data_IF_953944978481
#
_entry.id   IF_953944978481
#
_cell.length_a   1.000
_cell.length_b   1.000
_cell.length_c   1.000
_cell.angle_alpha   90.00
_cell.angle_beta   90.00
_cell.angle_gamma   90.00
#
_symmetry.space_group_name_H-M   'P 1'
#
loop_
_entity.id
_entity.type
_entity.pdbx_description
1 polymer ?
#
# COMPACT_ATOMS: atom_id res chain seq x y z
N UNK A 1 -7.72 -20.34 15.48
CA UNK A 1 -7.08 -18.65 15.86
C UNK A 1 -7.05 -17.62 14.34
N UNK A 2 -8.04 -16.65 14.53
CA UNK A 2 -7.56 -16.01 13.20
C UNK A 2 -6.51 -15.26 13.49
N UNK A 3 -5.75 -14.95 12.65
CA UNK A 3 -4.46 -14.31 12.57
C UNK A 3 -4.68 -12.85 12.76
N UNK A 4 -4.35 -12.26 13.29
CA UNK A 4 -4.25 -10.50 13.34
C UNK A 4 -3.63 -10.11 12.13
N UNK A 5 -4.38 -8.97 11.18
CA UNK A 5 -3.84 -8.82 9.96
C UNK A 5 -3.05 -7.95 9.88
N UNK A 6 -1.58 -7.60 9.50
CA UNK A 6 -0.60 -6.80 9.28
C UNK A 6 -0.50 -5.53 8.91
N UNK A 7 -0.34 -4.45 8.93
CA UNK A 7 -0.18 -3.40 8.11
C UNK A 7 -0.04 -3.21 6.52
N UNK A 8 1.18 -4.24 6.51
CA UNK A 8 1.10 -4.97 4.83
C UNK A 8 -0.61 -5.47 4.44
N UNK A 9 -1.09 -6.39 5.42
CA UNK A 9 -2.03 -7.04 4.60
C UNK A 9 -3.52 -6.21 4.47
N UNK A 10 -3.25 -4.79 5.15
CA UNK A 10 -4.24 -4.14 5.07
C UNK A 10 -4.06 -3.43 3.65
N UNK A 11 -2.75 -2.61 4.12
CA UNK A 11 -2.20 -2.30 2.49
C UNK A 11 -2.35 -3.15 1.20
N UNK A 12 -2.04 -4.20 1.15
CA UNK A 12 -2.58 -5.23 -0.11
C UNK A 12 -3.86 -4.94 -0.26
N UNK A 13 -5.09 -5.65 0.73
CA UNK A 13 -5.94 -5.18 0.60
C UNK A 13 -6.76 -4.13 0.03
N UNK A 14 -5.90 -2.84 0.13
CA UNK A 14 -6.51 -1.77 0.08
C UNK A 14 -6.21 -1.24 -1.61
N UNK A 15 -5.39 -1.73 -2.13
CA UNK A 15 -4.52 -1.43 -3.33
C UNK A 15 -4.55 -2.57 -4.77
N UNK A 16 -5.27 -3.32 -3.97
CA UNK A 16 -6.14 -4.66 -4.73
C UNK A 16 -6.70 -4.46 -6.03
N UNK A 17 -7.79 -3.44 -5.57
CA UNK A 17 -8.43 -3.07 -6.70
C UNK A 17 -7.68 -2.49 -8.12
N UNK A 18 -6.15 -1.88 -8.32
CA UNK A 18 -5.21 -1.71 -8.49
C UNK A 18 -5.99 -0.33 -8.82
N UNK A 19 -6.09 0.72 -8.04
CA UNK A 19 -6.81 1.93 -8.67
C UNK A 19 -5.47 2.68 -7.20
N UNK A 20 -5.82 3.99 -7.84
CA UNK A 20 -4.91 5.12 -7.18
C UNK A 20 -5.01 5.41 -5.97
N UNK A 21 -4.48 5.28 -4.72
CA UNK A 21 -4.98 5.30 -3.45
C UNK A 21 -4.12 6.92 -2.83
N UNK A 22 -4.64 7.91 -2.05
CA UNK A 22 -3.76 8.90 -1.69
C UNK A 22 -3.17 8.50 -0.23
N UNK A 23 -1.96 9.34 -0.26
CA UNK A 23 -1.10 9.05 1.28
C UNK A 23 -1.99 9.37 2.51
N UNK A 24 -3.19 10.67 2.33
CA UNK A 24 -4.21 10.71 3.29
C UNK A 24 -4.77 9.40 3.91
N UNK A 25 -5.53 8.79 2.57
CA UNK A 25 -6.41 7.30 2.96
C UNK A 25 -5.31 6.43 3.52
N UNK A 26 -4.10 6.01 3.23
CA UNK A 26 -3.39 5.18 3.20
C UNK A 26 -2.80 5.03 5.21
N UNK A 27 -2.78 6.62 5.24
CA UNK A 27 -2.38 7.13 6.61
C UNK A 27 -3.77 6.67 7.32
N UNK A 28 -4.86 7.11 6.93
CA UNK A 28 -6.52 7.18 7.59
C UNK A 28 -6.48 5.84 7.41
N UNK A 29 -6.77 4.54 6.63
CA UNK A 29 -6.88 3.23 7.04
C UNK A 29 -5.98 2.21 7.18
N UNK A 30 -4.53 2.29 7.14
CA UNK A 30 -3.61 1.48 7.69
C UNK A 30 -2.88 2.21 8.78
N UNK A 31 -1.97 3.27 8.59
CA UNK A 31 -1.23 4.30 10.17
C UNK A 31 -0.55 5.15 9.24
N UNK A 32 -0.27 6.49 9.72
CA UNK A 32 0.43 7.01 9.63
C UNK A 32 2.18 6.97 9.05
N UNK A 33 2.63 6.06 9.34
CA UNK A 33 3.49 4.89 9.49
C UNK A 33 3.64 4.01 7.74
N UNK A 34 2.61 4.37 7.15
CA UNK A 34 2.51 3.21 5.96
C UNK A 34 3.47 3.18 5.75
N UNK A 35 4.52 3.72 5.15
CA UNK A 35 5.62 3.57 4.73
C UNK A 35 6.62 2.59 5.06
N UNK A 36 6.57 1.89 6.24
CA UNK A 36 7.37 0.62 6.26
C UNK A 36 6.41 -0.06 5.96
N UNK A 37 5.02 -0.05 5.68
CA UNK A 37 4.44 -1.26 5.21
C UNK A 37 4.73 -1.58 3.53
N UNK A 38 4.56 -0.11 2.90
CA UNK A 38 4.91 -0.66 1.83
C UNK A 38 6.65 -1.03 1.65
N UNK A 39 7.51 -0.40 1.62
CA UNK A 39 9.23 -0.98 2.33
C UNK A 39 9.13 -2.69 2.32
N UNK A 40 8.05 -3.44 3.30
CA UNK A 40 7.95 -4.33 3.68
C UNK A 40 6.84 -5.15 2.42
N UNK A 41 6.38 -4.43 1.67
CA UNK A 41 5.47 -5.43 0.66
C UNK A 41 6.18 -5.65 -0.42
N UNK A 42 6.51 -4.43 -1.15
CA UNK A 42 7.55 -4.34 -2.01
C UNK A 42 9.07 -5.85 -1.62
N UNK A 43 9.61 -5.87 -0.26
CA UNK A 43 10.49 -7.07 -0.19
C UNK A 43 10.00 -8.30 -0.18
N UNK A 44 8.82 -8.38 -0.29
CA UNK A 44 7.49 -9.61 -0.20
C UNK A 44 7.38 -9.75 -1.99
N UNK A 45 7.87 -8.69 -2.96
CA UNK A 45 7.37 -9.32 -4.16
C UNK A 45 6.26 -8.75 -4.93
N UNK A 46 5.67 -7.56 -3.76
CA UNK A 46 4.70 -7.10 -4.75
C UNK A 46 5.35 -5.56 -5.12
N UNK A 47 4.50 -5.53 -6.51
CA UNK A 47 4.89 -4.14 -7.58
C UNK A 47 3.97 -2.78 -7.03
N UNK A 48 4.25 -1.92 -6.27
CA UNK A 48 3.98 -0.62 -5.95
C UNK A 48 4.08 0.35 -6.14
N UNK A 49 3.16 1.04 -7.60
CA UNK A 49 4.11 2.41 -7.79
C UNK A 49 3.81 3.38 -6.80
N UNK A 50 4.43 4.75 -7.32
CA UNK A 50 4.03 5.54 -6.58
C UNK A 50 4.06 6.87 -7.69
N UNK A 51 3.30 7.36 -7.29
CA UNK A 51 3.29 9.00 -8.08
C UNK A 51 3.00 10.44 -7.82
N UNK A 52 3.79 11.26 -8.03
CA UNK A 52 3.30 12.72 -7.38
C UNK A 52 2.48 13.11 -8.02
N UNK A 53 0.96 13.73 -7.80
CA UNK A 53 0.16 14.63 -8.05
C UNK A 53 0.54 16.19 -8.32
N UNK A 54 0.73 16.82 -6.63
CA UNK A 54 1.11 18.10 -6.61
C UNK A 54 2.25 18.19 -5.56
N UNK A 55 2.33 19.36 -4.84
CA UNK A 55 3.22 19.17 -3.78
C UNK A 55 2.50 19.07 -2.82
N UNK A 56 3.82 17.71 -2.08
CA UNK A 56 3.34 16.77 -0.89
C UNK A 56 2.25 15.98 -1.08
N UNK A 57 1.75 15.82 -1.83
CA UNK A 57 0.62 14.97 -2.89
C UNK A 57 0.83 13.57 -3.48
N UNK A 58 1.22 12.58 -2.62
CA UNK A 58 1.51 11.38 -3.16
C UNK A 58 0.44 10.16 -3.49
N UNK A 59 0.41 9.42 -4.67
CA UNK A 59 -0.54 8.16 -4.74
C UNK A 59 0.16 7.08 -5.11
N UNK A 60 -0.65 6.39 -4.32
CA UNK A 60 -0.12 4.70 -4.67
C UNK A 60 -1.04 3.60 -5.34
N UNK A 61 -0.50 2.68 -5.83
CA UNK A 61 -1.39 1.51 -6.31
C UNK A 61 -0.51 0.39 -6.56
N UNK A 62 -1.13 -0.51 -6.45
CA UNK A 62 -0.60 -1.94 -6.99
C UNK A 62 -0.89 -2.44 -8.00
N UNK A 63 0.33 -2.48 -9.04
CA UNK A 63 -0.07 -3.06 -10.23
C UNK A 63 0.40 -4.77 -10.57
N UNK A 64 1.57 -5.41 -10.02
CA UNK A 64 1.38 -6.65 -10.24
C UNK A 64 1.09 -7.46 -8.53
N UNK A 65 -0.17 -8.08 -8.70
CA UNK A 65 -0.13 -8.77 -7.40
C UNK A 65 0.64 -10.29 -7.49
N UNK A 66 1.68 -10.24 -6.23
CA UNK A 66 2.64 -11.72 -6.31
C UNK A 66 2.80 -12.27 -7.18
N UNK A 67 3.50 -12.75 -8.35
CA UNK A 67 3.80 -13.79 -9.26
C UNK A 67 3.64 -15.13 -8.45
N UNK A 68 2.77 -15.87 -8.83
CA UNK A 68 2.47 -17.25 -7.97
C UNK A 68 4.26 -18.08 -8.06
#
# INVERSE_FOLDING_TARGET
MKKKKTKVDLLIALLRDGRWHSADELAYQISFRFGDAIFKARAKGYSIEMRSVSHNHNEYRLVVTKVA
#
